data_IF_996668441098
#
_entry.id   IF_996668441098
#
_cell.length_a   1.000
_cell.length_b   1.000
_cell.length_c   1.000
_cell.angle_alpha   90.00
_cell.angle_beta   90.00
_cell.angle_gamma   90.00
#
_symmetry.space_group_name_H-M   'P 1'
#
loop_
_entity.id
_entity.type
_entity.pdbx_description
1 polymer ?
#
# COMPACT_ATOMS: atom_id res chain seq x y z
N UNK A 1 12.02 -6.27 16.88
CA UNK A 1 11.51 -7.27 16.75
C UNK A 1 10.79 -8.13 17.34
N UNK A 2 9.73 -8.49 16.69
CA UNK A 2 8.60 -8.81 16.92
C UNK A 2 8.52 -10.49 16.68
N UNK A 3 7.97 -11.31 17.66
CA UNK A 3 8.21 -12.45 17.47
C UNK A 3 6.92 -13.41 16.63
N UNK A 4 7.11 -13.84 15.79
CA UNK A 4 6.08 -13.93 14.66
C UNK A 4 6.14 -15.53 15.45
N UNK A 5 4.82 -15.76 16.32
CA UNK A 5 4.31 -17.01 16.96
C UNK A 5 4.41 -18.02 16.18
N UNK A 6 4.95 -18.89 15.45
CA UNK A 6 4.80 -20.00 14.64
C UNK A 6 3.46 -20.58 14.55
N UNK A 7 2.48 -20.30 14.00
CA UNK A 7 1.14 -20.77 13.83
C UNK A 7 1.67 -22.77 13.20
N UNK A 8 1.80 -23.62 14.64
CA UNK A 8 1.75 -24.97 13.99
C UNK A 8 0.56 -25.58 13.41
N UNK A 9 -0.01 -24.93 12.33
CA UNK A 9 -0.14 -26.07 11.27
C UNK A 9 -0.49 -27.72 11.71
N UNK A 10 -1.28 -28.02 12.76
CA UNK A 10 -1.31 -29.16 12.90
C UNK A 10 -2.07 -29.76 11.58
N UNK A 11 -1.60 -30.23 10.50
CA UNK A 11 -2.59 -31.08 10.02
C UNK A 11 -2.85 -32.72 10.58
N UNK A 12 -3.42 -32.27 11.11
CA UNK A 12 -4.61 -33.67 11.81
C UNK A 12 -5.56 -33.73 10.50
N UNK A 13 -4.63 -34.60 9.69
CA UNK A 13 -5.72 -35.93 8.71
C UNK A 13 -6.22 -37.11 9.82
N UNK A 14 -7.19 -36.42 9.97
CA UNK A 14 -8.19 -37.54 10.71
C UNK A 14 -8.43 -38.78 9.77
N UNK A 15 -8.21 -39.91 10.91
CA UNK A 15 -7.95 -41.03 9.89
C UNK A 15 -8.75 -41.31 8.99
N UNK A 16 -8.61 -41.48 7.60
CA UNK A 16 -9.57 -42.21 7.34
C UNK A 16 -10.07 -43.49 7.61
N UNK A 17 -11.33 -44.17 8.15
CA UNK A 17 -10.80 -45.21 9.10
C UNK A 17 -11.47 -46.77 7.85
N UNK A 18 -10.48 -47.78 8.45
CA UNK A 18 -10.33 -49.01 7.73
C UNK A 18 -11.13 -49.64 8.95
N UNK A 19 -12.42 -49.74 9.08
CA UNK A 19 -13.28 -50.34 9.39
C UNK A 19 -13.94 -51.29 8.60
N UNK A 20 -13.09 -51.67 7.35
CA UNK A 20 -14.22 -53.04 7.01
C UNK A 20 -14.37 -54.32 7.79
N UNK A 21 -15.54 -54.38 8.59
CA UNK A 21 -15.68 -55.69 8.74
C UNK A 21 -16.94 -56.25 8.06
N UNK A 22 -16.62 -57.27 7.67
CA UNK A 22 -18.17 -58.15 7.27
C UNK A 22 -18.95 -58.47 7.95
N UNK A 23 -20.38 -58.00 7.62
CA UNK A 23 -21.72 -58.44 7.82
C UNK A 23 -21.62 -59.32 7.16
N UNK A 24 -21.81 -60.84 7.93
CA UNK A 24 -22.79 -61.53 7.78
C UNK A 24 -24.11 -61.56 7.65
N UNK A 25 -24.80 -61.49 6.61
CA UNK A 25 -26.36 -61.16 6.13
C UNK A 25 -27.16 -62.91 6.09
N UNK A 26 -27.26 -63.28 6.38
CA UNK A 26 -27.92 -64.66 6.84
C UNK A 26 -29.10 -64.83 5.79
N UNK A 27 -29.03 -66.27 5.06
CA UNK A 27 -29.92 -66.60 3.70
C UNK A 27 -31.11 -65.97 4.38
N UNK A 28 -31.90 -65.61 2.76
CA UNK A 28 -33.21 -65.80 2.35
C UNK A 28 -33.33 -65.71 0.55
N UNK A 29 -33.70 -67.16 0.27
CA UNK A 29 -33.96 -67.67 -1.18
C UNK A 29 -35.23 -66.41 -1.67
N UNK A 30 -35.18 -65.72 -2.80
CA UNK A 30 -36.14 -66.16 -3.74
C UNK A 30 -35.97 -65.40 -5.37
N UNK A 31 -35.75 -66.18 -5.88
CA UNK A 31 -35.76 -65.36 -7.99
C UNK A 31 -34.33 -65.04 -8.11
N UNK A 32 -34.24 -65.99 -8.95
CA UNK A 32 -33.03 -65.74 -9.86
C UNK A 32 -34.10 -65.00 -11.30
N UNK A 33 -33.35 -63.47 -11.63
CA UNK A 33 -33.65 -62.82 -12.63
C UNK A 33 -31.83 -62.94 -13.06
N UNK A 34 -31.79 -63.00 -14.72
CA UNK A 34 -30.65 -63.47 -15.32
C UNK A 34 -29.51 -62.09 -14.94
N UNK A 35 -28.31 -62.00 -14.06
CA UNK A 35 -27.63 -61.24 -13.89
C UNK A 35 -26.86 -60.78 -14.93
N UNK A 36 -27.01 -59.77 -15.83
CA UNK A 36 -26.38 -59.21 -16.92
C UNK A 36 -24.05 -59.22 -15.86
N UNK A 37 -23.49 -59.90 -16.30
CA UNK A 37 -22.34 -59.95 -15.78
C UNK A 37 -21.85 -58.07 -15.59
N UNK A 38 -22.17 -58.08 -14.01
CA UNK A 38 -21.27 -56.48 -13.77
C UNK A 38 -19.76 -56.42 -13.97
N UNK A 39 -19.67 -55.21 -14.86
CA UNK A 39 -18.06 -54.53 -15.38
C UNK A 39 -17.25 -54.68 -14.12
N UNK A 40 -16.39 -55.61 -14.34
CA UNK A 40 -15.27 -56.09 -13.30
C UNK A 40 -15.50 -54.65 -12.12
N UNK A 41 -15.47 -54.34 -10.77
CA UNK A 41 -15.50 -53.72 -9.64
C UNK A 41 -14.02 -52.75 -9.62
N UNK A 42 -14.14 -51.82 -9.73
CA UNK A 42 -12.66 -51.19 -10.13
C UNK A 42 -11.83 -51.88 -8.89
N UNK A 43 -10.30 -52.10 -8.88
CA UNK A 43 -10.08 -52.45 -7.74
C UNK A 43 -10.08 -52.00 -6.71
N UNK A 44 -10.49 -52.06 -5.64
CA UNK A 44 -10.40 -51.73 -4.15
C UNK A 44 -9.27 -50.83 -3.91
N UNK A 45 -9.19 -50.04 -3.63
CA UNK A 45 -7.50 -49.32 -2.88
C UNK A 45 -7.47 -50.53 -1.83
N UNK A 46 -5.92 -51.03 -1.53
CA UNK A 46 -5.77 -51.72 -0.61
C UNK A 46 -4.65 -51.41 -0.68
N UNK A 47 -3.37 -51.77 0.34
CA UNK A 47 -2.19 -51.46 0.38
C UNK A 47 -1.91 -53.13 0.72
N UNK A 48 -0.52 -53.18 0.10
CA UNK A 48 -0.32 -55.09 -0.29
C UNK A 48 0.04 -55.55 1.09
N UNK A 49 0.20 -56.72 1.63
CA UNK A 49 0.41 -57.65 3.13
C UNK A 49 1.57 -56.86 3.41
N UNK A 50 2.75 -57.39 2.65
CA UNK A 50 4.20 -56.69 2.51
C UNK A 50 4.55 -55.15 2.51
N UNK A 51 3.76 -54.04 1.91
CA UNK A 51 4.24 -53.11 2.62
C UNK A 51 3.40 -52.79 3.74
N UNK A 52 2.31 -53.23 4.25
CA UNK A 52 1.31 -53.64 5.57
C UNK A 52 1.82 -53.39 6.61
N UNK A 53 3.11 -54.53 6.50
CA UNK A 53 3.93 -55.14 7.34
C UNK A 53 4.81 -54.05 8.04
N UNK A 54 5.34 -53.19 6.78
CA UNK A 54 6.78 -52.08 7.70
C UNK A 54 5.84 -50.81 7.87
N UNK A 55 4.31 -51.05 7.50
CA UNK A 55 3.90 -49.55 7.73
C UNK A 55 3.14 -49.34 8.37
N UNK A 56 2.71 -50.65 9.12
CA UNK A 56 1.41 -51.23 10.05
C UNK A 56 1.05 -49.68 11.18
N UNK A 57 -0.01 -49.26 10.79
CA UNK A 57 -0.11 -48.00 11.59
C UNK A 57 0.04 -48.04 13.01
N UNK A 58 -0.46 -49.13 13.85
CA UNK A 58 -0.10 -48.92 15.26
C UNK A 58 1.52 -48.66 15.87
N UNK A 59 2.07 -49.50 14.97
CA UNK A 59 3.95 -49.51 15.07
C UNK A 59 4.20 -48.08 15.03
N UNK A 60 4.09 -47.79 13.79
CA UNK A 60 4.08 -46.28 13.16
C UNK A 60 3.77 -45.62 14.21
N UNK A 61 2.34 -45.45 14.68
CA UNK A 61 2.45 -44.26 15.80
C UNK A 61 2.81 -44.34 16.69
N UNK A 62 2.88 -45.62 17.37
CA UNK A 62 4.09 -45.38 19.00
C UNK A 62 5.43 -45.25 18.47
N UNK A 63 5.84 -45.62 16.89
CA UNK A 63 7.72 -44.97 16.44
C UNK A 63 7.29 -43.35 16.59
N UNK A 64 6.66 -43.12 15.90
CA UNK A 64 6.21 -41.72 15.88
C UNK A 64 6.23 -40.90 17.52
N UNK A 65 5.42 -41.55 18.42
CA UNK A 65 5.51 -41.09 19.62
C UNK A 65 6.52 -41.37 20.24
N UNK A 66 6.77 -41.98 19.85
CA UNK A 66 9.02 -42.21 20.97
C UNK A 66 9.48 -41.10 19.98
N UNK A 67 9.46 -40.23 19.39
CA UNK A 67 10.25 -39.76 18.25
C UNK A 67 11.21 -40.87 17.56
N UNK A 68 11.17 -41.77 17.08
CA UNK A 68 11.95 -42.30 15.94
C UNK A 68 11.41 -42.25 14.93
N UNK A 69 11.64 -41.04 14.52
CA UNK A 69 11.48 -41.14 12.86
C UNK A 69 12.37 -41.48 12.06
N UNK A 70 13.86 -41.33 12.68
CA UNK A 70 14.77 -42.27 11.13
C UNK A 70 13.91 -44.00 11.11
N UNK A 71 13.23 -44.42 11.86
CA UNK A 71 12.24 -45.82 11.58
C UNK A 71 11.73 -45.69 10.92
N UNK A 72 10.81 -44.87 10.87
CA UNK A 72 9.74 -44.52 10.20
C UNK A 72 9.98 -44.09 8.81
N UNK A 73 11.31 -43.61 8.43
CA UNK A 73 11.59 -43.13 7.34
C UNK A 73 11.97 -44.23 6.51
N UNK A 74 13.29 -45.02 7.56
CA UNK A 74 12.92 -46.16 7.13
C UNK A 74 12.50 -47.41 6.51
N UNK A 75 11.57 -47.43 7.04
CA UNK A 75 9.96 -48.33 6.78
C UNK A 75 9.54 -47.65 5.47
N UNK A 76 8.99 -46.39 5.63
CA UNK A 76 8.65 -45.82 4.14
C UNK A 76 9.92 -46.33 3.16
N UNK A 77 10.72 -45.80 3.33
CA UNK A 77 12.07 -45.96 2.05
C UNK A 77 11.80 -47.42 1.78
N UNK A 78 11.90 -48.46 2.71
CA UNK A 78 11.91 -49.89 2.53
C UNK A 78 10.69 -50.31 1.13
N UNK A 79 9.23 -50.05 1.69
CA UNK A 79 8.46 -49.68 1.27
C UNK A 79 8.04 -49.28 -0.42
N UNK A 80 8.59 -48.20 -0.20
CA UNK A 80 8.70 -47.05 -1.72
C UNK A 80 9.79 -47.73 -2.78
N UNK A 81 10.73 -48.79 -1.96
CA UNK A 81 11.42 -49.37 -2.79
C UNK A 81 11.28 -50.95 -3.78
N UNK A 82 9.96 -51.00 -3.08
CA UNK A 82 9.39 -52.26 -3.78
C UNK A 82 8.47 -52.18 -5.10
N UNK A 83 8.64 -53.30 -5.71
CA UNK A 83 8.19 -53.33 -7.70
C UNK A 83 6.59 -53.11 -7.71
N UNK A 84 6.40 -52.39 -8.85
CA UNK A 84 5.03 -51.77 -9.08
C UNK A 84 3.91 -51.52 -8.22
N UNK A 85 4.46 -50.47 -7.33
CA UNK A 85 3.66 -49.68 -6.97
C UNK A 85 2.58 -48.74 -6.95
N UNK A 86 1.21 -49.24 -6.46
CA UNK A 86 0.00 -48.63 -6.79
C UNK A 86 0.14 -47.22 -6.57
N UNK A 87 -0.99 -46.46 -7.16
CA UNK A 87 -1.32 -45.03 -6.89
C UNK A 87 -1.64 -44.64 -5.64
N UNK A 88 -2.51 -46.02 -4.89
CA UNK A 88 -2.67 -45.63 -3.89
C UNK A 88 -1.62 -46.28 -2.54
N UNK A 89 -0.89 -47.10 -3.14
CA UNK A 89 0.32 -47.39 -1.85
C UNK A 89 0.96 -45.98 -1.95
N UNK A 90 0.97 -45.47 -3.09
CA UNK A 90 2.17 -44.16 -2.93
C UNK A 90 1.41 -42.80 -2.72
N UNK A 91 0.00 -43.11 -2.56
CA UNK A 91 -0.61 -42.09 -1.63
C UNK A 91 -0.26 -42.33 -0.61
N UNK A 92 -0.49 -43.46 0.42
CA UNK A 92 -0.25 -43.72 1.57
C UNK A 92 1.30 -43.27 2.18
N UNK A 93 2.18 -43.94 1.71
CA UNK A 93 3.51 -43.46 1.76
C UNK A 93 4.25 -42.23 1.88
N UNK A 94 3.17 -41.47 0.45
CA UNK A 94 3.67 -40.09 0.99
C UNK A 94 2.79 -39.07 1.65
N UNK A 95 1.45 -39.50 2.59
CA UNK A 95 1.10 -38.98 3.63
C UNK A 95 2.03 -39.57 4.79
N UNK A 96 2.63 -40.74 5.03
CA UNK A 96 3.14 -40.80 6.07
C UNK A 96 4.58 -39.66 6.18
N UNK A 97 5.34 -39.62 4.50
CA UNK A 97 6.55 -38.85 4.87
C UNK A 97 6.05 -37.32 5.09
N UNK A 98 4.91 -36.87 4.32
CA UNK A 98 4.47 -35.38 5.16
C UNK A 98 3.92 -35.18 6.91
N UNK A 99 3.18 -36.53 7.18
CA UNK A 99 3.50 -36.78 8.91
C UNK A 99 4.77 -36.32 9.47
N UNK A 100 5.73 -37.34 9.21
CA UNK A 100 7.08 -37.33 9.41
C UNK A 100 7.86 -35.94 9.38
N UNK A 101 8.10 -35.16 8.10
CA UNK A 101 8.26 -34.26 7.64
C UNK A 101 7.57 -32.83 8.43
N UNK A 102 6.33 -32.85 9.29
CA UNK A 102 5.76 -32.36 9.87
C UNK A 102 6.24 -32.28 11.23
N UNK A 103 6.68 -33.54 11.60
CA UNK A 103 6.55 -33.55 12.98
C UNK A 103 8.30 -33.21 13.50
N UNK A 104 9.51 -33.37 11.72
CA UNK A 104 10.71 -32.76 12.13
C UNK A 104 10.95 -31.61 11.97
N UNK A 105 10.10 -30.86 11.32
CA UNK A 105 10.05 -29.95 10.17
C UNK A 105 10.75 -29.95 9.01
N UNK A 106 10.67 -30.95 8.43
CA UNK A 106 11.66 -31.71 7.58
C UNK A 106 10.78 -30.98 5.90
N UNK A 107 11.30 -30.10 5.61
CA UNK A 107 10.63 -29.28 4.28
C UNK A 107 10.97 -30.35 2.57
N UNK A 108 12.08 -30.75 2.87
CA UNK A 108 12.54 -31.51 1.87
C UNK A 108 12.20 -32.98 1.71
N UNK A 109 11.63 -33.20 2.98
CA UNK A 109 10.94 -34.74 3.17
C UNK A 109 9.54 -34.18 2.58
N UNK A 110 9.12 -33.09 3.10
CA UNK A 110 7.35 -32.79 3.68
C UNK A 110 6.83 -32.41 1.73
N UNK A 111 7.77 -31.40 1.33
CA UNK A 111 7.05 -31.03 0.10
C UNK A 111 6.68 -31.70 -0.91
N UNK A 112 7.73 -32.33 -1.61
CA UNK A 112 7.67 -33.84 -2.50
C UNK A 112 6.49 -34.79 -2.43
N UNK A 113 6.49 -35.06 -1.45
CA UNK A 113 5.04 -36.08 -0.71
C UNK A 113 4.38 -35.07 -1.09
N UNK A 114 3.71 -34.21 -0.30
CA UNK A 114 2.03 -32.99 -0.70
C UNK A 114 2.14 -32.85 -1.95
N UNK A 115 3.09 -31.82 -2.43
CA UNK A 115 2.59 -32.16 -3.98
C UNK A 115 2.41 -33.33 -4.95
N UNK A 116 3.18 -34.20 -4.74
CA UNK A 116 2.97 -35.86 -5.05
C UNK A 116 1.59 -36.39 -4.49
N UNK A 117 1.08 -36.00 -3.26
CA UNK A 117 -0.32 -36.12 -2.77
C UNK A 117 -1.64 -35.32 -3.55
N UNK A 118 -0.93 -33.74 -3.87
CA UNK A 118 -2.13 -32.87 -4.83
C UNK A 118 -2.24 -33.46 -6.21
N UNK A 119 -1.03 -34.18 -6.33
CA UNK A 119 -1.09 -34.26 -7.85
C UNK A 119 -1.62 -35.71 -8.17
N UNK A 120 -2.20 -36.80 -7.22
CA UNK A 120 -2.55 -37.98 -7.04
C UNK A 120 -4.27 -37.86 -7.31
N UNK A 121 -4.49 -37.03 -7.54
CA UNK A 121 -6.52 -36.80 -8.04
C UNK A 121 -6.93 -37.84 -6.71
N UNK A 122 -6.16 -37.84 -5.40
CA UNK A 122 -7.19 -38.81 -4.32
C UNK A 122 -7.14 -37.86 -3.46
N UNK A 123 -6.99 -36.27 -3.11
CA UNK A 123 -7.62 -35.68 -2.31
C UNK A 123 -8.77 -34.94 -2.52
N UNK A 124 -9.60 -35.17 -1.33
CA UNK A 124 -10.99 -34.42 -1.49
C UNK A 124 -10.71 -33.17 -1.82
N UNK A 125 -11.52 -32.11 -2.93
CA UNK A 125 -11.43 -31.20 -3.73
C UNK A 125 -11.13 -30.03 -2.31
N UNK A 126 -11.90 -30.01 -1.80
CA UNK A 126 -11.20 -28.79 -0.39
C UNK A 126 -9.94 -28.73 -0.02
N UNK A 127 -9.48 -30.32 0.74
CA UNK A 127 -8.15 -30.69 1.05
C UNK A 127 -7.27 -30.27 0.07
N UNK A 128 -7.64 -30.48 -1.46
CA UNK A 128 -6.32 -30.09 -2.23
C UNK A 128 -6.50 -28.91 -2.70
N UNK A 129 -6.87 -27.86 -2.69
CA UNK A 129 -6.89 -26.88 -2.54
C UNK A 129 -6.47 -25.87 -1.39
N UNK A 130 -6.47 -26.31 -0.25
CA UNK A 130 -5.85 -25.97 0.93
C UNK A 130 -4.24 -26.88 1.05
N UNK A 131 -4.07 -27.37 0.66
CA UNK A 131 -2.62 -28.10 0.15
C UNK A 131 -1.98 -27.40 -0.77
N UNK A 132 -2.39 -27.00 -1.80
CA UNK A 132 -2.21 -26.31 -2.79
C UNK A 132 -1.80 -24.87 -2.25
N UNK A 133 -2.23 -24.28 -1.30
CA UNK A 133 -2.22 -23.02 -0.73
C UNK A 133 -1.10 -22.90 0.55
N UNK A 134 -0.76 -24.23 1.08
CA UNK A 134 -0.02 -24.50 1.96
C UNK A 134 1.73 -24.87 1.19
N UNK A 135 1.60 -25.70 0.22
CA UNK A 135 3.20 -25.42 -0.33
C UNK A 135 3.27 -24.34 -0.77
N UNK A 136 2.43 -23.64 -1.64
CA UNK A 136 2.62 -22.18 -1.82
C UNK A 136 3.46 -21.53 -0.58
N UNK A 137 2.78 -21.36 0.53
CA UNK A 137 2.92 -20.57 1.75
C UNK A 137 4.77 -21.10 2.37
N UNK A 138 4.73 -22.39 2.30
CA UNK A 138 5.88 -23.34 2.26
C UNK A 138 7.10 -22.57 1.81
N UNK A 139 6.76 -22.60 0.49
CA UNK A 139 8.10 -22.27 -0.12
C UNK A 139 8.27 -20.82 -0.28
N UNK A 140 7.23 -19.80 -0.02
CA UNK A 140 7.27 -18.70 0.24
C UNK A 140 8.08 -17.98 1.47
N UNK A 141 7.91 -19.22 2.47
CA UNK A 141 8.88 -18.85 3.63
C UNK A 141 9.93 -19.37 3.91
N UNK A 142 10.37 -20.48 2.98
CA UNK A 142 11.68 -21.00 2.49
C UNK A 142 12.47 -20.38 1.75
N UNK A 143 11.77 -18.81 0.84
CA UNK A 143 12.09 -18.15 0.51
C UNK A 143 12.61 -18.69 -1.22
N UNK A 144 11.94 -20.11 -1.58
CA UNK A 144 11.84 -20.32 -2.60
C UNK A 144 10.75 -19.59 -3.89
N UNK A 145 11.33 -18.09 -4.29
CA UNK A 145 10.26 -17.62 -4.56
C UNK A 145 9.27 -18.16 -5.97
N UNK A 146 10.25 -18.36 -6.94
CA UNK A 146 9.94 -19.47 -8.12
C UNK A 146 8.48 -20.69 -7.94
N UNK A 147 9.14 -21.25 -6.87
CA UNK A 147 7.98 -22.75 -6.11
C UNK A 147 6.83 -21.60 -5.95
N UNK A 148 7.09 -21.13 -4.42
CA UNK A 148 5.85 -20.29 -4.53
C UNK A 148 5.10 -19.50 -5.77
N UNK A 149 5.42 -18.63 -6.57
CA UNK A 149 4.92 -17.96 -7.68
C UNK A 149 3.99 -19.23 -8.32
N UNK A 150 4.50 -20.60 -8.60
CA UNK A 150 3.99 -21.44 -9.23
C UNK A 150 3.02 -22.05 -8.65
N UNK A 151 2.74 -21.89 -7.52
CA UNK A 151 1.71 -22.49 -6.52
C UNK A 151 0.79 -21.56 -6.21
N UNK A 152 1.21 -20.36 -6.17
CA UNK A 152 0.17 -19.37 -5.65
C UNK A 152 -0.26 -18.98 -6.97
N UNK A 153 0.15 -19.44 -8.50
CA UNK A 153 -0.77 -19.19 -9.92
C UNK A 153 -1.58 -20.29 -9.83
N UNK A 154 -1.21 -21.80 -9.39
CA UNK A 154 -2.13 -22.53 -9.55
C UNK A 154 -3.29 -22.42 -8.34
N UNK A 155 -3.12 -21.58 -7.26
CA UNK A 155 -4.45 -21.96 -6.34
C UNK A 155 -5.32 -20.76 -7.69
N UNK A 156 -4.90 -19.69 -8.38
CA UNK A 156 -5.42 -18.72 -8.44
C UNK A 156 -6.87 -19.44 -9.80
N UNK A 157 -5.87 -20.38 -10.74
CA UNK A 157 -6.45 -21.51 -11.61
C UNK A 157 -7.57 -22.59 -11.06
N UNK A 158 -6.78 -23.05 -10.07
CA UNK A 158 -8.20 -23.79 -9.54
C UNK A 158 -9.21 -23.73 -8.73
N UNK A 159 -8.87 -22.46 -7.88
CA UNK A 159 -10.27 -21.86 -7.11
C UNK A 159 -10.91 -20.83 -7.89
N UNK A 160 -10.54 -20.24 -8.58
CA UNK A 160 -10.45 -18.74 -9.41
C UNK A 160 -10.83 -17.52 -8.04
N UNK A 161 -9.97 -18.14 -6.51
CA UNK A 161 -9.89 -17.02 -5.99
C UNK A 161 -8.52 -16.26 -5.77
N UNK A 162 -8.09 -15.49 -6.61
CA UNK A 162 -7.03 -14.67 -7.01
C UNK A 162 -6.82 -13.98 -5.44
N UNK A 163 -7.57 -13.41 -4.94
CA UNK A 163 -7.50 -12.33 -3.69
C UNK A 163 -6.82 -12.80 -2.39
N UNK A 164 -7.65 -14.19 -2.52
CA UNK A 164 -6.59 -14.82 -1.17
C UNK A 164 -4.89 -14.90 -1.29
N UNK A 165 -4.15 -15.03 -2.09
CA UNK A 165 -3.03 -15.58 -2.62
C UNK A 165 -2.41 -14.40 -3.14
N UNK A 166 -3.10 -13.56 -3.55
CA UNK A 166 -2.29 -11.91 -4.36
C UNK A 166 -1.37 -11.31 -3.29
N UNK A 167 -1.55 -10.87 -2.03
CA UNK A 167 -0.64 -9.94 -1.12
C UNK A 167 0.66 -11.05 -1.40
N UNK A 168 1.10 -12.69 -1.09
CA UNK A 168 2.50 -12.99 -1.17
C UNK A 168 2.68 -13.56 -2.39
N UNK A 169 2.37 -13.29 -3.77
CA UNK A 169 2.21 -13.75 -4.64
C UNK A 169 3.41 -12.34 -5.42
N UNK A 170 2.36 -11.13 -5.31
CA UNK A 170 2.88 -9.95 -5.36
C UNK A 170 4.44 -9.68 -5.14
N UNK A 171 4.51 -9.57 -3.34
CA UNK A 171 5.71 -9.98 -2.41
C UNK A 171 6.68 -10.97 -2.77
N UNK A 172 6.20 -12.40 -3.29
CA UNK A 172 7.15 -13.45 -4.10
C UNK A 172 8.21 -12.57 -5.31
N UNK A 173 7.13 -11.88 -6.18
CA UNK A 173 7.42 -11.29 -7.36
C UNK A 173 8.51 -10.25 -7.21
N UNK A 174 8.30 -9.22 -5.80
CA UNK A 174 9.58 -8.59 -5.22
C UNK A 174 10.84 -9.32 -4.43
N UNK A 175 10.59 -10.02 -4.20
CA UNK A 175 11.81 -10.59 -3.05
C UNK A 175 12.74 -11.35 -4.19
N UNK A 176 12.07 -12.01 -5.39
CA UNK A 176 12.66 -12.67 -6.35
C UNK A 176 13.83 -11.21 -6.97
N UNK A 177 13.16 -10.07 -7.26
CA UNK A 177 13.68 -8.79 -7.65
C UNK A 177 12.62 -8.67 -9.28
N UNK A 178 12.08 -9.53 -9.21
CA UNK A 178 10.80 -9.24 -10.93
C UNK A 178 9.81 -8.16 -10.34
N UNK A 179 10.96 -6.71 -10.14
CA UNK A 179 9.90 -5.35 -10.76
C UNK A 179 9.15 -4.95 -10.90
N UNK A 180 9.64 -5.17 -12.42
CA UNK A 180 8.39 -5.35 -13.78
C UNK A 180 7.15 -5.82 -13.76
N UNK A 181 7.22 -7.12 -13.17
CA UNK A 181 6.03 -7.73 -12.40
C UNK A 181 5.00 -6.99 -11.75
N UNK A 182 5.76 -6.65 -10.66
CA UNK A 182 5.12 -6.03 -9.46
C UNK A 182 4.42 -4.87 -9.79
N UNK A 183 5.74 -4.19 -10.62
CA UNK A 183 4.76 -2.36 -11.05
C UNK A 183 3.47 -2.43 -11.54
N UNK A 184 3.56 -3.90 -12.91
CA UNK A 184 2.53 -3.51 -13.89
C UNK A 184 1.28 -4.57 -12.88
N UNK A 185 1.08 -5.60 -12.27
CA UNK A 185 0.34 -6.04 -11.81
C UNK A 185 -0.37 -4.90 -10.21
N UNK A 186 0.50 -4.54 -9.15
CA UNK A 186 -0.10 -3.24 -8.74
C UNK A 186 -0.89 -1.94 -8.96
N UNK A 187 0.28 -1.37 -10.46
CA UNK A 187 -0.72 -0.84 -11.20
C UNK A 187 -2.22 -1.20 -11.69
N UNK A 188 -2.47 -2.38 -12.07
CA UNK A 188 -3.88 -2.74 -12.43
C UNK A 188 -4.54 -2.85 -11.54
N UNK A 189 -4.20 -3.67 -10.41
CA UNK A 189 -4.76 -3.24 -9.43
C UNK A 189 -5.34 -2.11 -8.35
N UNK A 190 -4.74 -0.98 -8.62
CA UNK A 190 -5.11 0.68 -8.39
C UNK A 190 -6.15 0.84 -9.39
N UNK A 191 -5.57 0.56 -10.62
CA UNK A 191 -6.39 1.15 -11.77
C UNK A 191 -8.18 0.39 -11.17
N UNK A 192 -7.93 -0.73 -10.92
CA UNK A 192 -9.27 -1.51 -10.66
C UNK A 192 -10.16 -0.96 -9.67
N UNK A 193 -8.79 -0.45 -8.24
CA UNK A 193 -9.78 -0.21 -7.22
C UNK A 193 -10.46 1.65 -7.70
N UNK A 194 -9.64 2.01 -8.82
CA UNK A 194 -10.16 3.29 -8.86
C UNK A 194 -11.69 3.07 -9.82
N UNK A 195 -11.90 2.49 -10.95
CA UNK A 195 -12.79 2.04 -11.20
C UNK A 195 -14.04 1.46 -10.45
N UNK A 196 -13.83 1.25 -9.57
CA UNK A 196 -14.91 0.28 -8.31
C UNK A 196 -15.10 1.64 -7.32
N UNK A 197 -14.58 2.60 -7.39
CA UNK A 197 -14.69 3.59 -6.33
C UNK A 197 -14.08 3.49 -5.14
N UNK A 198 -13.28 2.52 -4.98
CA UNK A 198 -12.78 1.60 -3.73
C UNK A 198 -11.07 2.21 -3.46
N UNK A 199 -10.91 2.08 -2.76
CA UNK A 199 -9.29 2.11 -1.54
C UNK A 199 -8.33 1.41 -2.19
N UNK A 200 -7.52 1.15 -3.20
CA UNK A 200 -6.16 0.25 -3.46
C UNK A 200 -5.47 0.23 -2.04
N UNK A 201 -5.19 -0.94 -1.13
CA UNK A 201 -4.61 -1.04 -0.24
C UNK A 201 -3.07 -0.57 0.08
N UNK A 202 -2.45 -0.23 1.52
CA UNK A 202 -2.06 0.56 1.73
C UNK A 202 -0.70 -0.32 1.83
N UNK A 203 -0.51 -1.62 1.77
CA UNK A 203 0.47 -2.59 1.61
C UNK A 203 0.82 -2.39 0.09
N UNK A 204 0.06 -2.69 -0.78
CA UNK A 204 0.44 -2.46 -2.49
C UNK A 204 0.52 -1.61 -2.58
N UNK A 205 0.37 -0.43 -2.35
CA UNK A 205 1.10 1.34 -2.83
C UNK A 205 1.85 1.24 -1.95
N UNK A 206 2.31 0.79 -0.49
CA UNK A 206 3.64 0.61 -0.33
C UNK A 206 4.95 -0.02 -1.15
N UNK A 207 4.50 -1.07 -1.30
CA UNK A 207 4.84 -2.06 -2.13
C UNK A 207 5.80 -1.48 -3.58
N UNK A 208 4.74 -0.91 -4.06
CA UNK A 208 4.55 -0.08 -5.42
C UNK A 208 6.18 0.96 -4.95
N UNK A 209 5.87 1.50 -4.15
CA UNK A 209 7.12 2.72 -3.41
C UNK A 209 8.10 1.85 -3.30
N UNK A 210 8.32 0.77 -2.43
CA UNK A 210 9.84 0.09 -2.59
C UNK A 210 10.19 -0.63 -4.02
N UNK A 211 9.53 -0.47 -4.64
CA UNK A 211 9.69 -1.10 -6.48
C UNK A 211 10.77 -0.03 -6.84
N UNK A 212 9.81 1.30 -6.84
CA UNK A 212 10.37 2.38 -7.03
C UNK A 212 12.01 2.59 -6.66
N UNK A 213 11.82 2.43 -5.28
CA UNK A 213 13.65 2.17 -4.16
C UNK A 213 14.18 1.86 -4.98
N UNK A 214 13.84 0.31 -4.83
CA UNK A 214 14.78 -1.04 -5.63
C UNK A 214 15.13 -0.41 -6.70
N UNK A 215 14.18 -0.39 -7.76
CA UNK A 215 14.51 -0.13 -9.52
C UNK A 215 15.62 1.62 -9.87
N UNK A 216 15.25 1.95 -8.76
CA UNK A 216 15.67 3.25 -8.87
C UNK A 216 15.33 4.57 -9.49
N UNK A 217 13.91 4.14 -9.88
CA UNK A 217 12.54 4.51 -10.67
C UNK A 217 11.86 5.67 -9.25
N UNK A 218 12.73 7.09 -9.08
CA UNK A 218 12.01 8.20 -8.24
C UNK A 218 10.86 8.41 -9.36
N UNK A 219 10.62 8.20 -9.90
CA UNK A 219 9.11 8.90 -10.74
C UNK A 219 7.52 8.00 -10.25
N UNK A 220 8.07 6.51 -10.39
CA UNK A 220 7.55 5.49 -9.71
C UNK A 220 7.61 5.78 -8.08
N UNK A 221 8.43 5.76 -7.63
CA UNK A 221 8.42 6.15 -5.77
C UNK A 221 7.70 7.49 -6.04
N UNK A 222 7.29 8.62 -6.41
CA UNK A 222 6.41 9.72 -6.01
C UNK A 222 5.16 9.15 -6.48
N UNK A 223 5.24 8.63 -7.68
CA UNK A 223 3.48 7.98 -7.52
C UNK A 223 3.06 7.43 -6.75
N UNK A 224 3.95 6.46 -6.45
CA UNK A 224 3.31 5.68 -5.01
C UNK A 224 2.97 6.42 -3.77
N UNK A 225 3.76 7.50 -3.69
CA UNK A 225 3.42 8.49 -2.23
C UNK A 225 2.32 9.06 -2.66
N UNK A 226 2.09 9.97 -4.02
CA UNK A 226 0.79 10.01 -4.30
C UNK A 226 -0.17 9.78 -4.31
N UNK A 227 -0.10 8.36 -4.30
CA UNK A 227 -1.24 7.63 -3.71
C UNK A 227 -1.35 7.29 -2.30
N UNK A 228 -0.79 7.10 -1.54
CA UNK A 228 -0.70 7.12 -0.01
C UNK A 228 -1.45 8.06 -0.03
N UNK A 229 -0.48 9.05 -0.17
CA UNK A 229 -1.14 10.83 0.66
C UNK A 229 -2.53 10.64 0.05
N UNK A 230 -3.22 10.18 -1.08
CA UNK A 230 -5.11 10.01 -2.04
C UNK A 230 -5.84 9.28 -0.87
N UNK A 231 -4.71 8.03 -1.00
CA UNK A 231 -6.14 7.10 0.12
C UNK A 231 -5.49 6.76 1.67
N UNK A 232 -4.32 7.23 2.18
CA UNK A 232 -4.12 7.31 3.36
C UNK A 232 -3.41 8.38 3.93
N UNK A 233 -4.25 9.36 3.51
CA UNK A 233 -3.01 10.66 4.00
C UNK A 233 -2.79 10.59 5.58
N UNK A 234 -1.53 10.83 5.80
CA UNK A 234 -0.79 10.84 6.49
C UNK A 234 0.37 12.24 6.61
N UNK A 235 0.79 12.77 8.01
CA UNK A 235 1.74 13.82 8.16
C UNK A 235 3.11 13.08 7.41
N UNK A 236 3.12 11.76 8.19
CA UNK A 236 4.48 10.79 7.40
C UNK A 236 4.40 11.11 5.80
N UNK A 237 3.58 10.85 5.14
CA UNK A 237 3.48 10.92 3.54
C UNK A 237 3.13 11.95 2.92
N UNK A 238 2.65 13.54 3.42
CA UNK A 238 2.57 14.34 3.09
C UNK A 238 4.01 14.80 3.32
N UNK A 239 4.97 15.26 4.30
CA UNK A 239 6.12 15.47 4.47
C UNK A 239 7.09 14.62 3.30
N UNK A 240 7.08 13.76 3.45
CA UNK A 240 7.81 12.69 2.02
C UNK A 240 7.68 13.00 1.06
N UNK A 241 5.83 13.46 0.32
CA UNK A 241 5.58 13.41 -0.91
C UNK A 241 6.18 15.06 -1.27
N UNK A 242 6.16 16.48 -0.18
CA UNK A 242 6.88 17.58 -0.24
C UNK A 242 8.38 17.78 -0.31
N UNK A 243 8.98 17.26 0.25
CA UNK A 243 10.44 16.97 0.42
C UNK A 243 11.01 16.47 -0.76
N UNK A 244 10.49 14.86 -1.56
CA UNK A 244 10.88 14.79 -2.71
C UNK A 244 10.56 15.75 -3.99
N UNK A 245 9.57 16.27 -3.76
CA UNK A 245 9.08 17.32 -4.90
C UNK A 245 9.66 18.35 -5.08
N UNK A 246 10.24 18.83 -3.89
CA UNK A 246 11.41 19.80 -3.69
C UNK A 246 13.11 18.99 -4.51
N UNK A 247 12.86 18.09 -3.98
CA UNK A 247 14.58 17.71 -4.59
C UNK A 247 14.51 17.10 -5.86
N UNK A 248 13.39 17.24 -6.41
CA UNK A 248 13.28 16.80 -8.10
C UNK A 248 14.40 17.63 -8.73
N UNK A 249 15.14 17.35 -9.66
CA UNK A 249 15.92 17.92 -10.63
C UNK A 249 15.88 18.95 -11.45
N UNK A 250 14.68 19.32 -11.57
CA UNK A 250 13.68 20.59 -12.16
C UNK A 250 13.04 21.06 -11.27
N UNK A 251 13.02 21.13 -10.28
CA UNK A 251 12.39 21.66 -9.36
C UNK A 251 12.69 23.21 -9.17
N UNK A 252 11.77 24.42 -9.20
CA UNK A 252 12.26 25.29 -9.21
C UNK A 252 12.14 26.42 -7.93
N UNK A 253 13.00 26.38 -7.01
CA UNK A 253 13.52 27.29 -5.82
C UNK A 253 12.28 28.23 -5.68
N UNK A 254 11.63 29.50 -6.31
CA UNK A 254 10.76 30.00 -6.46
C UNK A 254 9.65 29.50 -6.19
N UNK A 255 9.17 28.39 -5.85
CA UNK A 255 7.92 27.62 -5.59
C UNK A 255 8.39 27.28 -3.59
N UNK A 256 9.46 27.17 -3.23
CA UNK A 256 9.96 27.10 -1.85
C UNK A 256 8.38 27.49 -0.69
N UNK A 257 8.31 28.80 -0.86
CA UNK A 257 7.16 29.48 -0.17
C UNK A 257 5.67 28.61 -0.41
N UNK A 258 5.57 28.14 -1.32
CA UNK A 258 4.49 27.62 -2.22
C UNK A 258 4.29 25.93 -1.43
N UNK A 259 5.33 25.50 -1.46
CA UNK A 259 5.65 23.76 -0.46
C UNK A 259 5.68 24.32 0.55
N UNK A 260 6.23 25.33 1.46
CA UNK A 260 6.20 25.53 2.83
C UNK A 260 4.78 25.80 3.26
N UNK A 261 3.90 26.79 2.64
CA UNK A 261 2.63 27.20 2.79
C UNK A 261 1.80 26.03 3.06
N UNK A 262 2.15 24.62 1.92
CA UNK A 262 1.08 23.45 2.41
C UNK A 262 1.75 22.63 3.21
N UNK A 263 2.93 22.42 3.87
CA UNK A 263 3.39 21.77 4.66
C UNK A 263 3.14 22.59 5.72
N UNK A 264 3.02 23.65 6.49
CA UNK A 264 2.28 24.27 7.30
C UNK A 264 0.61 24.05 7.62
N UNK A 265 0.26 23.17 6.46
CA UNK A 265 -1.16 23.42 5.80
C UNK A 265 -1.49 21.29 6.26
N UNK A 266 -0.33 20.53 6.19
CA UNK A 266 -0.66 19.64 5.84
C UNK A 266 0.31 18.07 6.88
N UNK A 267 1.24 19.20 7.50
CA UNK A 267 2.32 18.75 8.98
C UNK A 267 2.28 19.12 9.38
N UNK A 268 1.56 20.32 10.27
CA UNK A 268 1.72 20.74 11.17
C UNK A 268 2.66 20.56 12.11
N UNK A 269 2.31 19.19 12.79
CA UNK A 269 3.07 18.21 13.81
C UNK A 269 4.74 18.05 12.90
N UNK A 270 5.12 18.09 12.43
CA UNK A 270 6.48 18.15 11.64
C UNK A 270 6.86 19.63 11.59
N UNK A 271 6.48 20.77 11.25
CA UNK A 271 7.06 21.84 11.34
C UNK A 271 7.92 22.49 12.59
N UNK A 272 9.47 22.33 12.64
CA UNK A 272 9.59 23.17 13.04
C UNK A 272 9.98 24.70 13.21
N UNK A 273 10.38 25.00 14.15
CA UNK A 273 10.46 26.72 14.52
C UNK A 273 11.35 27.95 13.17
N UNK A 274 12.37 26.87 12.97
CA UNK A 274 12.80 27.29 11.71
C UNK A 274 12.13 27.55 9.96
N UNK A 275 11.49 25.78 10.16
CA UNK A 275 10.43 25.97 8.99
C UNK A 275 9.62 27.48 8.70
N UNK A 276 9.23 27.48 10.19
CA UNK A 276 8.14 29.02 9.99
C UNK A 276 8.87 29.99 9.85
N UNK A 277 9.77 30.35 10.38
CA UNK A 277 10.91 31.30 10.10
C UNK A 277 11.26 31.36 8.14
N UNK A 278 11.87 30.59 8.05
CA UNK A 278 11.67 30.58 6.90
C UNK A 278 10.15 31.10 5.61
N UNK A 279 9.17 30.47 6.29
CA UNK A 279 8.11 30.76 5.91
C UNK A 279 7.54 32.04 5.66
N UNK A 280 8.28 32.84 6.98
CA UNK A 280 7.64 34.34 7.54
C UNK A 280 8.84 35.24 5.75
N UNK A 281 10.24 34.52 6.18
CA UNK A 281 11.46 35.57 5.49
C UNK A 281 10.68 35.50 4.20
N UNK A 282 10.30 34.03 3.87
CA UNK A 282 9.88 34.58 2.12
C UNK A 282 8.58 35.09 1.83
N UNK A 283 7.91 34.97 2.97
CA UNK A 283 6.24 35.81 2.74
C UNK A 283 6.38 37.07 2.38
N UNK A 284 7.34 37.57 3.88
CA UNK A 284 8.14 39.07 3.70
C UNK A 284 8.56 39.50 1.95
N UNK A 285 9.53 38.84 1.67
CA UNK A 285 9.84 38.76 0.45
C UNK A 285 8.63 39.02 -0.79
N UNK A 286 8.03 38.46 -0.62
CA UNK A 286 6.90 38.62 -1.59
C UNK A 286 5.33 39.75 -1.00
N UNK A 287 5.82 40.37 0.11
CA UNK A 287 4.97 41.39 0.57
C UNK A 287 3.65 40.70 1.41
N UNK A 288 3.78 39.73 1.74
CA UNK A 288 2.39 39.01 2.60
C UNK A 288 2.48 38.66 3.93
N UNK A 289 2.74 40.53 4.22
CA UNK A 289 3.27 40.66 5.82
C UNK A 289 2.17 39.98 6.76
N UNK A 290 0.92 40.06 6.73
CA UNK A 290 0.11 39.05 7.46
C UNK A 290 0.59 37.84 7.26
N UNK A 291 0.53 37.15 6.15
CA UNK A 291 1.11 35.66 6.30
C UNK A 291 1.95 35.49 7.05
N UNK A 292 3.23 35.85 6.84
CA UNK A 292 4.62 36.44 7.98
C UNK A 292 4.50 36.12 9.51
N UNK A 293 3.81 37.03 9.55
CA UNK A 293 3.09 37.31 11.36
C UNK A 293 2.40 36.30 11.86
N UNK A 294 1.62 35.68 11.05
CA UNK A 294 0.65 34.49 11.22
C UNK A 294 1.72 33.06 11.23
N UNK A 295 2.61 33.25 10.36
CA UNK A 295 3.77 32.11 10.48
C UNK A 295 4.80 31.84 11.89
N UNK A 296 5.06 33.12 11.78
CA UNK A 296 5.69 33.31 13.17
C UNK A 296 5.38 33.44 15.02
N UNK A 297 4.10 33.93 14.61
CA UNK A 297 3.15 33.66 15.63
C UNK A 297 3.37 32.11 16.47
N UNK A 298 2.84 31.40 14.83
CA UNK A 298 2.52 30.04 15.16
C UNK A 298 4.31 28.88 15.38
N UNK A 299 5.09 29.39 14.63
CA UNK A 299 6.24 28.93 15.11
C UNK A 299 6.78 29.06 16.79
N UNK A 300 6.68 30.15 16.68
CA UNK A 300 7.37 30.69 18.33
C UNK A 300 5.91 31.36 19.26
N UNK A 301 5.48 30.15 19.70
CA UNK A 301 4.22 30.63 20.73
C UNK A 301 4.85 30.58 22.55
N UNK A 302 3.65 31.74 23.26
CA UNK A 302 4.45 32.26 24.46
C UNK A 302 5.71 32.58 24.62
N UNK A 303 6.40 33.53 23.69
CA UNK A 303 7.11 33.95 23.68
C UNK A 303 8.21 33.97 23.30
N UNK A 304 8.71 32.43 23.33
CA UNK A 304 9.97 31.81 23.07
C UNK A 304 10.66 32.78 21.62
N UNK A 305 10.11 33.50 20.85
CA UNK A 305 10.66 34.12 20.08
C UNK A 305 12.13 34.53 19.99
N UNK A 306 12.75 35.63 21.30
CA UNK A 306 13.47 35.92 21.67
C UNK A 306 14.69 34.80 22.30
N UNK A 307 14.24 34.07 22.25
CA UNK A 307 15.57 32.39 22.83
C UNK A 307 16.16 32.30 21.33
N UNK A 308 17.36 31.80 22.40
CA UNK A 308 18.50 30.88 21.50
C UNK A 308 19.24 32.15 20.52
N UNK A 309 20.26 31.35 20.01
CA UNK A 309 21.05 32.31 19.06
C UNK A 309 20.39 33.42 17.75
N UNK A 310 19.39 33.15 17.15
CA UNK A 310 18.84 33.69 16.33
C UNK A 310 17.68 34.18 17.11
N UNK A 311 17.26 34.27 18.44
CA UNK A 311 16.39 35.12 18.81
C UNK A 311 16.04 36.84 18.80
N UNK A 312 17.10 37.40 18.53
CA UNK A 312 17.32 38.96 18.52
C UNK A 312 16.33 38.73 16.82
N UNK A 313 17.08 37.94 15.74
CA UNK A 313 16.83 37.95 14.17
C UNK A 313 15.91 37.89 14.03
N UNK A 314 15.06 36.60 14.71
CA UNK A 314 13.90 36.36 14.43
C UNK A 314 12.52 37.23 15.30
N UNK A 315 13.01 38.32 16.45
CA UNK A 315 12.15 39.24 16.96
C UNK A 315 12.32 40.48 16.14
N UNK A 316 13.11 40.83 15.15
CA UNK A 316 13.11 41.94 14.12
C UNK A 316 12.45 41.53 12.86
N UNK A 317 12.37 40.07 12.58
CA UNK A 317 11.45 39.85 11.47
C UNK A 317 9.83 39.74 12.13
N UNK A 318 9.88 39.54 12.93
CA UNK A 318 8.39 39.53 13.66
C UNK A 318 8.05 41.08 13.94
N UNK A 319 8.62 42.02 14.20
CA UNK A 319 8.51 43.10 14.09
C UNK A 319 8.34 43.90 12.76
N UNK A 320 9.18 43.62 12.05
CA UNK A 320 8.84 43.82 10.73
C UNK A 320 7.23 43.29 10.20
N UNK A 321 7.21 41.91 10.40
CA UNK A 321 5.61 41.59 9.52
C UNK A 321 4.38 41.79 10.42
N UNK A 322 4.80 42.57 11.69
CA UNK A 322 4.11 43.04 12.49
C UNK A 322 3.07 44.46 11.85
N UNK A 323 4.23 45.43 11.91
CA UNK A 323 4.26 46.27 11.12
C UNK A 323 3.58 46.47 9.74
N UNK A 324 4.16 45.80 8.98
CA UNK A 324 4.10 46.15 7.66
C UNK A 324 2.31 45.16 7.50
N UNK A 325 1.75 44.63 8.58
CA UNK A 325 0.44 43.76 8.31
C UNK A 325 -0.59 44.90 9.11
N UNK A 326 0.27 45.40 10.21
CA UNK A 326 -0.70 47.09 10.34
C UNK A 326 -0.57 48.13 9.66
N UNK A 327 0.22 48.22 8.24
CA UNK A 327 0.34 49.35 7.65
C UNK A 327 -0.80 48.73 6.11
N UNK A 328 -0.13 47.47 6.16
CA UNK A 328 -1.68 47.21 5.12
C UNK A 328 -3.25 47.22 5.69
N UNK A 329 -2.72 46.69 6.70
CA UNK A 329 -4.49 46.55 7.35
C UNK A 329 -5.02 48.32 7.12
N UNK A 330 -4.28 49.50 7.43
CA UNK A 330 -5.11 50.56 7.27
C UNK A 330 -4.83 51.50 5.83
N UNK A 331 -3.83 50.89 4.97
CA UNK A 331 -3.51 51.44 3.21
C UNK A 331 -3.10 50.69 2.03
N UNK A 332 -4.06 49.03 1.90
CA UNK A 332 -3.40 48.36 1.08
C UNK A 332 -4.52 48.76 -0.32
N UNK A 333 -6.27 49.53 0.14
CA UNK A 333 -6.95 49.77 -0.89
C UNK A 333 -6.59 50.61 -1.65
N UNK A 334 -5.10 51.74 -1.47
CA UNK A 334 -4.40 52.90 -2.01
C UNK A 334 -3.73 52.10 -3.21
N UNK A 335 -3.15 50.68 -3.43
CA UNK A 335 -2.34 50.24 -4.54
C UNK A 335 -3.43 50.01 -5.50
N UNK A 336 -4.98 49.54 -5.35
CA UNK A 336 -5.66 48.96 -6.16
C UNK A 336 -5.66 50.26 -7.80
N UNK A 337 -6.33 51.20 -7.28
CA UNK A 337 -6.51 52.00 -8.69
C UNK A 337 -4.94 51.97 -9.25
N UNK A 338 -3.97 51.85 -9.05
CA UNK A 338 -2.80 52.01 -9.53
C UNK A 338 -2.45 50.39 -10.26
N UNK A 339 -2.20 49.17 -9.42
CA UNK A 339 -3.01 48.00 -9.74
C UNK A 339 -3.86 47.84 -10.68
N UNK A 340 -4.39 48.84 -10.80
CA UNK A 340 -5.98 48.12 -11.79
C UNK A 340 -5.75 49.27 -13.00
N UNK A 341 -4.83 49.99 -13.44
CA UNK A 341 -4.38 50.40 -14.64
C UNK A 341 -3.37 50.16 -15.07
N UNK A 342 -2.49 49.08 -14.31
CA UNK A 342 -1.51 48.37 -14.81
C UNK A 342 -1.30 47.62 -15.79
N UNK A 343 -0.98 47.14 -17.29
CA UNK A 343 -0.77 46.77 -18.22
C UNK A 343 -0.72 44.85 -17.65
N UNK A 344 -0.07 44.89 -16.63
CA UNK A 344 0.15 43.52 -16.02
C UNK A 344 -0.71 43.33 -14.95
N UNK A 345 -0.92 42.07 -15.00
CA UNK A 345 -1.98 41.78 -13.54
C UNK A 345 -1.60 40.84 -12.95
N UNK A 346 -0.24 41.01 -12.23
CA UNK A 346 0.76 40.79 -11.53
C UNK A 346 0.04 41.43 -10.43
N UNK A 347 0.42 42.79 -10.63
CA UNK A 347 -0.22 43.35 -9.20
C UNK A 347 -1.09 43.34 -8.50
N UNK A 348 -2.38 43.06 -9.44
CA UNK A 348 -3.70 42.43 -8.64
C UNK A 348 -3.77 41.47 -8.42
N UNK A 349 -3.12 40.36 -8.33
CA UNK A 349 -2.84 38.67 -8.23
C UNK A 349 -2.47 39.42 -6.47
N UNK A 350 -1.29 39.71 -6.91
CA UNK A 350 -0.31 40.24 -5.15
C UNK A 350 -1.27 40.82 -4.56
N UNK A 351 -2.00 41.62 -4.75
CA UNK A 351 -2.95 42.94 -3.55
C UNK A 351 -3.85 42.05 -3.54
N UNK A 352 -4.79 41.38 -4.16
CA UNK A 352 -5.51 40.03 -4.03
C UNK A 352 -5.11 38.81 -2.93
N UNK A 353 -4.52 38.28 -3.41
CA UNK A 353 -4.04 37.73 -2.54
C UNK A 353 -3.42 38.19 -0.95
N UNK A 354 -2.87 39.44 -0.71
CA UNK A 354 -2.45 39.92 0.20
C UNK A 354 -4.14 40.28 1.32
N UNK A 355 -4.56 40.38 0.30
CA UNK A 355 -6.62 40.22 1.14
C UNK A 355 -6.89 39.35 1.32
N UNK A 356 -6.38 38.29 1.22
CA UNK A 356 -6.99 36.66 1.17
C UNK A 356 -5.90 36.49 2.63
N UNK A 357 -4.37 36.43 2.47
CA UNK A 357 -4.00 36.57 3.61
C UNK A 357 -4.25 37.61 5.16
N UNK A 358 -5.26 38.26 4.56
CA UNK A 358 -5.62 39.36 5.44
C UNK A 358 -6.88 38.83 6.21
N UNK A 359 -7.89 37.74 5.62
CA UNK A 359 -9.25 37.32 6.09
C UNK A 359 -10.33 37.84 4.97
N UNK A 360 -10.30 38.75 4.19
CA UNK A 360 -11.00 39.45 3.19
C UNK A 360 -10.77 38.57 1.83
N UNK A 361 -11.59 37.78 2.10
CA UNK A 361 -11.75 36.24 0.79
C UNK A 361 -12.29 37.05 -0.15
N UNK A 362 -13.34 37.16 -0.06
CA UNK A 362 -14.44 37.62 -1.48
C UNK A 362 -13.49 38.76 -2.40
N UNK A 363 -12.67 39.87 -1.72
CA UNK A 363 -12.58 41.14 -2.06
C UNK A 363 -11.09 40.30 -2.56
N UNK A 364 -10.34 39.58 -2.15
CA UNK A 364 -9.00 38.95 -2.59
C UNK A 364 -9.49 38.59 -3.86
N UNK A 365 -10.21 37.64 -3.98
CA UNK A 365 -10.43 36.70 -4.99
C UNK A 365 -10.95 37.15 -6.11
N UNK A 366 -11.59 38.62 -6.26
CA UNK A 366 -11.89 39.76 -6.67
C UNK A 366 -11.20 39.92 -8.21
N UNK A 367 -10.13 40.58 -6.96
CA UNK A 367 -8.91 41.40 -7.29
C UNK A 367 -7.90 40.05 -8.23
N UNK A 368 -7.44 38.84 -7.63
CA UNK A 368 -6.91 38.43 -7.75
C UNK A 368 -7.57 37.41 -9.06
N UNK A 369 -8.57 37.35 -9.37
CA UNK A 369 -9.66 36.79 -11.05
C UNK A 369 -9.42 37.99 -11.95
N UNK A 370 -9.29 39.14 -11.91
CA UNK A 370 -9.19 40.81 -12.59
C UNK A 370 -8.08 40.30 -12.55
N UNK A 371 -7.27 39.88 -11.99
CA UNK A 371 -5.20 40.44 -12.12
C UNK A 371 -5.50 39.06 -13.35
N UNK A 372 -5.69 37.88 -12.96
CA UNK A 372 -5.35 37.12 -13.99
C UNK A 372 -6.22 36.85 -15.68
N UNK A 373 -7.08 37.07 -15.64
CA UNK A 373 -8.36 37.67 -16.68
C UNK A 373 -7.24 38.98 -17.59
N UNK A 374 -6.57 39.69 -16.74
CA UNK A 374 -6.03 40.83 -17.72
C UNK A 374 -4.49 40.00 -18.25
N UNK A 375 -4.18 39.11 -17.50
CA UNK A 375 -2.76 38.30 -18.44
C UNK A 375 -1.43 38.73 -17.22
N UNK A 376 -0.95 37.91 -17.48
CA UNK A 376 0.54 37.64 -16.36
C UNK A 376 1.64 37.58 -17.26
N UNK A 377 2.53 38.67 -17.00
CA UNK A 377 3.16 38.88 -18.41
C UNK A 377 4.78 37.16 -18.06
N UNK A 378 5.39 37.32 -16.89
CA UNK A 378 6.40 35.98 -16.69
C UNK A 378 5.72 34.77 -16.01
N UNK A 379 4.51 34.94 -15.13
CA UNK A 379 4.45 33.65 -14.53
C UNK A 379 3.16 33.39 -14.46
N UNK A 380 2.23 33.59 -15.41
CA UNK A 380 0.47 32.98 -15.06
C UNK A 380 0.69 31.85 -14.82
N UNK A 381 1.41 30.87 -14.84
CA UNK A 381 0.75 29.47 -13.98
C UNK A 381 0.76 29.51 -12.78
N UNK A 382 1.76 30.32 -11.65
CA UNK A 382 1.73 31.05 -10.34
C UNK A 382 1.02 31.45 -9.98
N UNK A 383 0.47 32.17 -10.98
CA UNK A 383 -0.61 33.23 -10.21
C UNK A 383 -1.80 32.60 -10.32
N UNK A 384 -2.29 31.23 -11.09
CA UNK A 384 -3.10 30.43 -11.44
C UNK A 384 -2.81 29.39 -10.09
N UNK A 385 -1.94 28.95 -9.72
CA UNK A 385 -1.76 28.17 -8.69
C UNK A 385 -2.02 29.12 -7.32
N UNK A 386 -1.47 30.08 -7.06
CA UNK A 386 -1.94 30.94 -6.09
C UNK A 386 -3.19 31.29 -6.14
N UNK A 387 -4.21 31.58 -7.16
CA UNK A 387 -5.37 31.78 -6.97
C UNK A 387 -6.05 30.49 -6.17
N UNK A 388 -5.24 29.04 -7.02
CA UNK A 388 -6.15 27.77 -6.37
C UNK A 388 -6.09 27.75 -4.86
N UNK A 389 -5.08 27.89 -3.88
CA UNK A 389 -4.94 27.79 -2.87
C UNK A 389 -5.30 29.11 -2.32
N UNK A 390 -5.52 29.96 -2.73
CA UNK A 390 -6.37 31.27 -2.11
C UNK A 390 -7.94 30.65 -1.99
N UNK A 391 -8.19 30.13 -3.29
CA UNK A 391 -10.03 29.37 -3.12
C UNK A 391 -9.73 28.31 -2.26
N UNK A 392 -8.97 27.57 -1.59
CA UNK A 392 -8.80 26.71 -1.05
C UNK A 392 -8.86 27.39 0.79
N UNK A 393 -7.92 27.87 0.91
CA UNK A 393 -8.20 28.94 2.28
C UNK A 393 -9.62 29.80 2.38
N UNK A 394 -10.19 30.40 1.20
CA UNK A 394 -11.81 30.82 1.22
C UNK A 394 -12.77 29.74 1.66
N UNK A 395 -12.48 28.31 1.63
CA UNK A 395 -12.94 26.99 1.54
C UNK A 395 -14.26 27.51 0.00
N UNK A 396 -14.03 27.59 -0.74
CA UNK A 396 -14.52 27.58 -2.53
C UNK A 396 -13.22 26.44 -2.85
N UNK A 397 -13.93 24.82 -2.41
CA UNK A 397 -13.15 24.01 -2.63
C UNK A 397 -13.46 23.82 -4.18
N UNK A 398 -14.34 23.55 -5.05
CA UNK A 398 -15.23 23.36 -6.58
C UNK A 398 -14.07 24.29 -7.38
N UNK A 399 -14.44 25.80 -6.68
CA UNK A 399 -13.34 26.71 -7.43
C UNK A 399 -11.90 26.47 -7.79
N UNK A 400 -10.98 26.19 -6.88
CA UNK A 400 -9.66 25.78 -6.13
C UNK A 400 -9.26 24.72 -7.31
N UNK A 401 -10.17 23.33 -6.92
CA UNK A 401 -10.10 22.25 -7.89
C UNK A 401 -10.22 22.41 -9.80
N UNK A 402 -11.36 23.43 -9.78
CA UNK A 402 -11.38 24.30 -11.29
C UNK A 402 -10.09 24.78 -11.74
N UNK A 403 -9.58 25.59 -11.12
CA UNK A 403 -8.34 26.46 -11.44
C UNK A 403 -7.18 25.78 -11.10
N UNK A 404 -7.14 25.16 -10.01
CA UNK A 404 -5.73 24.10 -10.26
C UNK A 404 -5.35 23.06 -11.26
N UNK A 405 -6.06 22.71 -11.87
CA UNK A 405 -6.85 21.31 -12.97
C UNK A 405 -6.44 22.09 -14.17
N UNK A 406 -5.73 23.53 -14.48
CA UNK A 406 -5.64 24.08 -15.64
C UNK A 406 -4.07 24.76 -15.13
N UNK A 407 -3.58 24.56 -13.80
CA UNK A 407 -2.02 24.79 -13.51
C UNK A 407 -1.14 23.77 -14.41
N UNK A 408 -0.41 23.92 -15.26
CA UNK A 408 0.63 23.31 -15.81
C UNK A 408 2.32 23.55 -15.87
N UNK A 409 2.83 22.29 -15.91
CA UNK A 409 4.61 22.45 -15.68
C UNK A 409 5.12 21.36 -15.16
N UNK A 410 6.14 21.34 -15.10
CA UNK A 410 7.33 20.22 -15.09
C UNK A 410 8.07 20.51 -13.47
N UNK A 411 8.46 21.73 -13.07
CA UNK A 411 9.05 22.38 -12.40
C UNK A 411 8.66 22.24 -10.69
N UNK A 412 7.87 21.47 -10.97
CA UNK A 412 7.22 21.42 -9.15
C UNK A 412 5.85 22.31 -9.50
N UNK A 413 5.45 22.99 -9.98
CA UNK A 413 4.13 23.69 -10.21
C UNK A 413 3.07 22.90 -10.26
N UNK A 414 2.63 21.84 -11.42
CA UNK A 414 2.24 20.97 -11.58
C UNK A 414 1.99 19.86 -10.43
N UNK A 415 2.61 19.68 -9.48
CA UNK A 415 2.59 18.63 -8.79
C UNK A 415 2.00 19.24 -7.60
N UNK A 416 2.21 20.12 -7.14
CA UNK A 416 1.44 21.29 -6.04
C UNK A 416 0.39 21.69 -6.36
N UNK A 417 -0.07 22.00 -7.48
CA UNK A 417 -1.48 21.68 -8.26
C UNK A 417 -2.48 20.72 -7.99
N UNK A 418 -1.46 19.45 -7.99
CA UNK A 418 -2.36 17.80 -7.52
C UNK A 418 -2.57 17.84 -6.52
N UNK A 419 -1.62 18.42 -5.65
CA UNK A 419 -1.39 17.95 -4.47
C UNK A 419 -2.67 18.96 -3.50
N UNK A 420 -2.88 20.09 -4.27
CA UNK A 420 -3.64 21.05 -3.65
C UNK A 420 -5.11 20.65 -3.79
N UNK A 421 -5.51 19.74 -4.87
CA UNK A 421 -6.84 19.03 -5.63
C UNK A 421 -6.92 17.96 -4.78
N UNK A 422 -6.00 17.20 -4.04
CA UNK A 422 -6.07 16.03 -3.30
C UNK A 422 -6.35 16.51 -1.52
N UNK A 423 -5.50 17.60 -1.61
CA UNK A 423 -6.34 18.66 -0.48
C UNK A 423 -7.37 18.60 -0.23
N UNK A 424 -8.11 19.60 -1.16
CA UNK A 424 -9.57 20.02 -1.27
C UNK A 424 -10.28 18.63 -2.18
N UNK A 425 -10.36 17.70 -2.69
CA UNK A 425 -11.20 16.46 -1.98
C UNK A 425 -11.12 15.87 -0.97
N UNK A 426 -10.20 15.81 0.12
CA UNK A 426 -10.31 15.14 1.29
C UNK A 426 -11.19 15.08 2.13
N UNK A 427 -12.22 14.26 2.07
CA UNK A 427 -13.78 15.00 3.59
C UNK A 427 -13.25 15.32 4.62
N UNK A 428 -11.99 14.73 4.92
CA UNK A 428 -11.39 14.95 6.66
C UNK A 428 -10.40 16.44 6.31
N UNK A 429 -10.32 17.06 5.32
CA UNK A 429 -9.34 18.62 5.03
C UNK A 429 -10.86 19.50 6.25
N UNK A 430 -10.55 20.22 7.19
CA UNK A 430 -10.91 21.26 7.82
C UNK A 430 -11.36 22.08 7.25
N UNK A 431 -12.76 22.75 7.67
CA UNK A 431 -13.41 23.60 6.97
C UNK A 431 -12.98 25.05 7.28
N UNK A 432 -12.64 26.04 6.24
CA UNK A 432 -12.23 27.15 6.32
C UNK A 432 -12.68 28.30 7.14
N UNK A 433 -11.84 28.94 7.99
CA UNK A 433 -12.92 30.04 8.97
C UNK A 433 -13.80 30.75 8.84
N UNK A 434 -14.39 31.06 9.43
CA UNK A 434 -15.30 32.20 9.14
C UNK A 434 -15.34 33.45 9.43
N UNK A 435 -14.99 33.92 8.17
CA UNK A 435 -14.74 35.49 7.68
C UNK A 435 -15.10 36.29 8.88
N UNK A 436 -14.14 37.44 9.76
CA UNK A 436 -14.70 38.23 11.35
C UNK A 436 -15.00 39.26 10.42
#
# INVERSE_FOLDING_TARGET
MSQFRFARISLILAALGLTAAPAMLGMTAVHAEEKAAAAPEAPKDTVRPEIFKLIDPAQIKDLMAAKNYAEVKNRIDQSAAMPNLTPFESFVLNQMRVQVGSATSDNALMLPALEAMIDSGRLAPKDKTNFIEAVGNIYYTSKDFDKAIVWFNRYQTETGNATKVRPQLLRAYFFKNDYPTVKTEVLKDVAAAEQAGTAPTSDELALLGNVGIKSKDNALYLQAVEYLVKYYPTEAYWFDLLNRTRGKPNYNQRLDLDVLRMKALVVPGRMEADDYSDLAELALLGGFYTEAKNALDKGFPNGQMGSGPDGAKRKKLHEQAVKGAADDAKNIGSGEASAAKSKDGVGLVNLGYAYVTMGQFDHGLELMNKGIAKGVLKNPEDAKLRLGYAYVMAGRKDDAIKTLQTVTGNDGRGDLARYWIMWAKNPSAPAAPAEK
#
